data_IF_629772232767
#
_entry.id   IF_629772232767
#
_cell.length_a   1.000
_cell.length_b   1.000
_cell.length_c   1.000
_cell.angle_alpha   90.00
_cell.angle_beta   90.00
_cell.angle_gamma   90.00
#
_symmetry.space_group_name_H-M   'P 1'
#
loop_
_entity.id
_entity.type
_entity.pdbx_description
1 polymer ?
#
# COMPACT_ATOMS: atom_id res chain seq x y z
N UNK A 1 -19.66 16.10 -6.36
CA UNK A 1 -18.76 16.50 -5.26
C UNK A 1 -18.03 17.64 -6.08
N UNK A 2 -17.00 18.46 -4.64
CA UNK A 2 -16.50 18.96 -5.30
C UNK A 2 -15.33 18.41 -6.03
N UNK A 3 -13.86 19.15 -6.53
CA UNK A 3 -13.33 18.85 -7.29
C UNK A 3 -12.10 18.69 -6.21
N UNK A 4 -11.50 16.94 -6.15
CA UNK A 4 -10.48 16.71 -5.22
C UNK A 4 -9.60 16.03 -6.10
N UNK A 5 -8.17 16.27 -5.70
CA UNK A 5 -6.87 15.72 -5.98
C UNK A 5 -5.95 14.80 -5.06
N UNK A 6 -5.43 13.91 -5.31
CA UNK A 6 -4.68 13.17 -4.67
C UNK A 6 -2.99 12.93 -5.49
N UNK A 7 -2.60 11.96 -5.23
CA UNK A 7 -1.12 11.46 -5.91
C UNK A 7 -1.49 10.58 -6.61
N UNK A 8 -2.86 9.97 -6.69
CA UNK A 8 -3.15 8.60 -7.42
C UNK A 8 -4.69 9.31 -8.12
N UNK A 9 -5.36 10.06 -6.91
CA UNK A 9 -6.89 9.53 -7.32
C UNK A 9 -7.51 11.70 -8.04
N UNK A 10 -7.90 11.30 -9.31
CA UNK A 10 -8.61 13.18 -9.18
C UNK A 10 -10.23 12.71 -9.40
N UNK A 11 -10.56 13.39 -8.93
CA UNK A 11 -12.15 13.80 -9.11
C UNK A 11 -12.37 15.47 -10.16
N UNK A 12 -12.81 15.54 -11.17
CA UNK A 12 -13.18 16.65 -11.91
C UNK A 12 -14.09 16.57 -12.57
N UNK A 13 -15.03 17.29 -12.65
CA UNK A 13 -16.27 17.59 -13.68
C UNK A 13 -17.12 16.30 -13.73
N UNK A 14 -17.14 15.63 -12.47
CA UNK A 14 -17.94 15.00 -12.00
C UNK A 14 -17.34 13.32 -12.73
N UNK A 15 -16.69 13.19 -12.95
CA UNK A 15 -15.73 12.32 -13.73
C UNK A 15 -14.73 11.88 -12.51
N UNK A 16 -14.26 10.60 -12.13
CA UNK A 16 -13.20 9.94 -11.43
C UNK A 16 -11.76 9.74 -12.54
N UNK A 17 -10.97 9.99 -12.06
CA UNK A 17 -9.61 9.67 -12.67
C UNK A 17 -8.59 8.83 -12.03
N UNK A 18 -8.03 7.80 -12.72
CA UNK A 18 -6.69 7.03 -11.62
C UNK A 18 -5.22 7.43 -12.66
N UNK A 19 -4.12 7.77 -11.58
CA UNK A 19 -3.34 7.87 -12.14
C UNK A 19 -2.79 6.47 -12.57
N UNK A 20 -2.47 6.00 -13.77
CA UNK A 20 -1.93 4.98 -14.50
C UNK A 20 -0.73 4.16 -13.67
N UNK A 21 -0.23 3.60 -12.68
CA UNK A 21 0.50 3.18 -12.12
C UNK A 21 1.49 2.42 -13.27
N UNK A 22 1.00 1.34 -13.93
CA UNK A 22 1.64 0.60 -14.96
C UNK A 22 2.25 1.15 -16.39
N UNK A 23 1.95 2.88 -16.49
CA UNK A 23 2.59 3.84 -17.26
C UNK A 23 3.87 4.06 -16.60
N UNK A 24 3.97 4.12 -15.20
CA UNK A 24 4.98 4.84 -14.50
C UNK A 24 6.39 4.13 -14.43
N UNK A 25 7.45 4.39 -14.61
CA UNK A 25 7.66 5.99 -14.37
C UNK A 25 8.04 6.93 -15.68
N UNK A 26 7.63 6.08 -16.54
CA UNK A 26 8.22 6.11 -18.10
C UNK A 26 6.85 7.52 -18.23
N UNK A 27 5.58 7.24 -18.22
CA UNK A 27 4.27 8.41 -18.18
C UNK A 27 3.82 8.74 -17.25
N UNK A 28 3.18 9.98 -16.87
CA UNK A 28 2.39 10.60 -15.81
C UNK A 28 1.12 10.59 -16.52
N UNK A 29 0.03 9.30 -16.67
CA UNK A 29 -0.80 9.38 -17.81
C UNK A 29 -1.87 9.14 -16.88
N UNK A 30 -2.92 9.75 -16.62
CA UNK A 30 -4.40 10.04 -16.00
C UNK A 30 -5.72 9.16 -17.17
N UNK A 31 -6.65 8.43 -16.27
CA UNK A 31 -6.88 7.14 -17.11
C UNK A 31 -8.72 7.71 -16.11
N UNK A 32 -10.06 7.67 -17.46
CA UNK A 32 -10.95 7.65 -16.68
C UNK A 32 -11.56 6.35 -16.12
N UNK A 33 -12.29 6.65 -15.10
CA UNK A 33 -12.41 5.07 -13.66
C UNK A 33 -13.70 5.47 -13.49
N UNK A 34 -14.93 6.32 -14.49
CA UNK A 34 -16.01 6.87 -13.90
C UNK A 34 -16.98 5.61 -14.09
N UNK A 35 -16.68 4.64 -14.46
CA UNK A 35 -17.90 3.39 -14.39
C UNK A 35 -17.03 2.42 -13.57
N UNK A 36 -18.38 1.24 -13.34
CA UNK A 36 -17.46 -0.25 -12.69
C UNK A 36 -16.85 -0.67 -13.00
N UNK A 37 -17.01 -0.79 -14.62
CA UNK A 37 -16.21 -1.89 -15.35
C UNK A 37 -14.61 -0.88 -15.77
N UNK A 38 -14.60 0.10 -16.08
CA UNK A 38 -13.67 0.72 -15.92
C UNK A 38 -12.72 0.91 -14.84
N UNK A 39 -13.44 0.77 -13.75
CA UNK A 39 -12.34 0.60 -12.16
C UNK A 39 -11.93 -0.43 -11.72
N UNK A 40 -12.99 -1.70 -12.57
CA UNK A 40 -12.56 -2.65 -12.23
C UNK A 40 -11.54 -3.28 -12.64
N UNK A 41 -11.66 -3.08 -14.13
CA UNK A 41 -10.22 -3.09 -15.23
C UNK A 41 -9.03 -3.27 -14.49
N UNK A 42 -9.39 -1.39 -14.35
CA UNK A 42 -7.62 -0.60 -13.87
C UNK A 42 -7.55 -1.78 -12.38
N UNK A 43 -8.42 -2.33 -11.67
CA UNK A 43 -7.76 -2.68 -10.51
C UNK A 43 -7.20 -3.92 -11.12
N UNK A 44 -7.75 -4.94 -11.83
CA UNK A 44 -7.31 -6.51 -12.25
C UNK A 44 -6.24 -5.82 -12.72
N UNK A 45 -5.95 -4.68 -13.86
CA UNK A 45 -4.28 -4.39 -14.70
C UNK A 45 -3.31 -3.71 -13.39
N UNK A 46 -3.52 -4.00 -12.31
CA UNK A 46 -2.76 -3.03 -11.20
C UNK A 46 -2.34 -1.49 -11.98
N UNK A 47 -3.54 -0.70 -12.32
CA UNK A 47 -3.58 0.62 -12.79
C UNK A 47 -3.72 1.04 -11.18
N UNK A 48 -4.56 0.95 -10.62
CA UNK A 48 -4.83 1.39 -9.48
C UNK A 48 -4.49 0.14 -8.23
N UNK A 49 -3.62 0.52 -7.44
CA UNK A 49 -3.56 -0.81 -6.24
C UNK A 49 -3.08 -0.20 -5.06
N UNK A 50 -2.71 -0.85 -3.77
CA UNK A 50 -2.39 -0.41 -2.46
C UNK A 50 -4.03 -0.98 -1.89
N UNK A 51 -3.55 -1.15 -1.15
CA UNK A 51 -5.32 -1.62 -0.13
C UNK A 51 -5.78 -0.47 0.10
N UNK A 52 -5.75 0.76 0.50
CA UNK A 52 -6.52 1.17 0.72
C UNK A 52 -7.12 2.43 -0.38
N UNK A 53 -5.63 2.84 -1.46
CA UNK A 53 -6.83 3.36 -2.73
C UNK A 53 -7.21 3.05 -3.51
N UNK A 54 -7.55 1.32 -3.35
CA UNK A 54 -8.13 0.60 -4.11
C UNK A 54 -10.11 0.75 -3.32
N UNK A 55 -9.78 0.72 -2.46
CA UNK A 55 -10.82 0.76 -1.41
C UNK A 55 -11.17 2.58 -1.88
N UNK A 56 -10.94 3.48 -1.59
CA UNK A 56 -10.86 5.19 -1.94
C UNK A 56 -11.38 4.91 -3.10
N UNK A 57 -11.01 4.64 -4.00
CA UNK A 57 -11.26 4.46 -5.45
C UNK A 57 -12.72 3.85 -5.89
N UNK A 58 -13.11 2.99 -5.15
CA UNK A 58 -14.50 2.09 -5.12
C UNK A 58 -15.22 3.44 -4.46
N UNK A 59 -15.12 3.61 -3.51
CA UNK A 59 -15.91 4.94 -2.52
C UNK A 59 -16.23 5.92 -3.67
N UNK A 60 -14.79 6.77 -4.29
CA UNK A 60 -15.39 7.97 -5.07
C UNK A 60 -16.67 7.67 -6.03
N UNK A 61 -16.24 6.30 -7.02
CA UNK A 61 -17.11 5.89 -8.19
C UNK A 61 -18.89 5.91 -7.33
N UNK A 62 -18.62 5.25 -6.06
CA UNK A 62 -19.80 5.09 -5.58
C UNK A 62 -20.67 6.57 -5.72
N UNK A 63 -19.80 7.45 -5.20
CA UNK A 63 -20.35 8.67 -4.64
C UNK A 63 -20.83 9.55 -6.12
N UNK A 64 -19.81 9.43 -6.74
CA UNK A 64 -20.18 10.26 -8.01
C UNK A 64 -20.83 9.25 -9.64
N UNK A 65 -21.28 7.94 -9.02
CA UNK A 65 -22.44 7.36 -9.75
C UNK A 65 -23.59 7.97 -9.18
N UNK A 66 -23.76 7.94 -7.77
CA UNK A 66 -24.95 8.37 -7.27
C UNK A 66 -25.35 9.98 -7.40
N UNK A 67 -24.55 10.76 -7.46
CA UNK A 67 -24.79 12.16 -8.18
C UNK A 67 -25.08 12.44 -9.53
N UNK A 68 -24.79 11.29 -9.83
CA UNK A 68 -25.38 11.16 -11.62
C UNK A 68 -26.63 10.70 -11.97
N UNK A 69 -27.12 10.44 -10.77
CA UNK A 69 -28.71 9.86 -10.69
C UNK A 69 -28.72 8.65 -10.72
N UNK A 70 -27.87 7.78 -10.70
CA UNK A 70 -28.27 6.19 -10.80
C UNK A 70 -28.92 5.72 -9.21
N UNK A 71 -30.00 4.92 -9.75
CA UNK A 71 -30.46 4.37 -8.34
C UNK A 71 -29.92 3.51 -7.37
N UNK A 72 -30.77 3.58 -6.03
CA UNK A 72 -29.95 2.71 -5.00
C UNK A 72 -30.16 1.36 -5.69
N UNK A 73 -31.27 0.92 -6.19
CA UNK A 73 -30.36 -0.97 -7.03
C UNK A 73 -29.28 -1.22 -7.67
N UNK A 74 -29.27 -0.03 -8.66
CA UNK A 74 -28.25 0.47 -9.77
C UNK A 74 -26.51 0.28 -9.04
N UNK A 75 -26.51 1.22 -7.69
CA UNK A 75 -25.20 1.27 -6.88
C UNK A 75 -25.48 0.37 -5.86
N UNK A 76 -26.44 -0.40 -5.37
CA UNK A 76 -26.24 -1.83 -4.55
C UNK A 76 -25.41 -2.87 -5.48
N UNK A 77 -25.68 -3.05 -6.74
CA UNK A 77 -25.46 -4.18 -7.84
C UNK A 77 -24.16 -3.67 -7.97
N UNK A 78 -23.63 -2.09 -8.07
CA UNK A 78 -22.46 -1.65 -8.43
C UNK A 78 -21.31 -2.09 -7.36
N UNK A 79 -21.76 -2.15 -5.92
CA UNK A 79 -21.02 -2.42 -4.81
C UNK A 79 -20.56 -3.54 -4.61
N UNK A 80 -21.81 -4.40 -4.93
CA UNK A 80 -21.27 -5.73 -4.92
C UNK A 80 -20.74 -6.44 -5.95
N UNK A 81 -20.16 -5.26 -7.55
CA UNK A 81 -19.18 -6.13 -8.16
C UNK A 81 -17.71 -5.40 -7.96
N UNK A 82 -18.14 -4.00 -7.36
CA UNK A 82 -16.74 -4.08 -6.78
C UNK A 82 -15.84 -4.37 -5.87
N UNK A 83 -17.18 -5.36 -4.71
CA UNK A 83 -16.16 -5.82 -3.86
C UNK A 83 -16.15 -7.01 -4.37
N UNK A 84 -16.48 -7.77 -5.38
CA UNK A 84 -15.59 -8.89 -5.79
C UNK A 84 -14.74 -8.78 -6.77
N UNK A 85 -14.22 -7.55 -7.28
CA UNK A 85 -13.13 -7.45 -7.64
C UNK A 85 -11.43 -7.28 -7.30
N UNK A 86 -11.60 -7.28 -6.20
CA UNK A 86 -10.63 -8.02 -4.96
C UNK A 86 -10.98 -8.28 -3.58
N UNK A 87 -11.53 -9.70 -3.55
CA UNK A 87 -12.35 -10.34 -2.14
C UNK A 87 -11.36 -10.24 -1.06
N UNK A 88 -9.73 -10.58 -1.44
CA UNK A 88 -9.00 -10.27 -0.12
C UNK A 88 -8.28 -9.09 0.34
N UNK A 89 -8.72 -7.93 -0.21
CA UNK A 89 -8.55 -6.41 0.35
C UNK A 89 -9.17 -6.12 1.83
N UNK A 90 -8.59 -5.90 2.55
CA UNK A 90 -9.51 -5.93 4.08
C UNK A 90 -9.71 -4.26 3.94
N UNK A 91 -9.29 -3.66 2.99
CA UNK A 91 -9.63 -2.10 2.93
C UNK A 91 -10.49 -1.98 2.70
N UNK A 92 -11.01 -2.18 1.13
CA UNK A 92 -12.08 -2.55 0.09
C UNK A 92 -13.41 -3.16 1.02
N UNK A 93 -13.47 -3.90 1.65
CA UNK A 93 -14.42 -4.25 2.22
C UNK A 93 -15.08 -3.48 3.11
N UNK A 94 -13.77 -3.23 4.22
CA UNK A 94 -14.29 -1.98 5.09
C UNK A 94 -14.89 -1.13 4.66
N UNK A 95 -14.34 0.01 3.16
CA UNK A 95 -14.89 0.84 2.66
C UNK A 95 -16.32 0.57 2.38
N UNK A 96 -16.27 -0.42 1.19
CA UNK A 96 -17.60 -0.43 1.31
C UNK A 96 -18.50 -1.23 1.78
N UNK A 97 -18.64 -1.78 3.14
CA UNK A 97 -19.29 -1.85 3.87
C UNK A 97 -19.80 -0.49 4.72
N UNK A 98 -18.93 0.66 4.50
CA UNK A 98 -19.21 1.47 5.29
C UNK A 98 -20.23 2.39 4.23
N UNK A 99 -19.88 2.64 2.67
CA UNK A 99 -20.38 2.96 2.12
C UNK A 99 -21.88 2.46 1.55
N UNK A 100 -22.12 1.03 1.60
CA UNK A 100 -23.48 0.04 1.98
C UNK A 100 -23.64 0.71 3.00
N UNK A 101 -23.62 0.92 4.16
CA UNK A 101 -24.41 1.82 5.20
C UNK A 101 -24.85 3.29 4.93
N UNK A 102 -24.41 3.99 4.05
CA UNK A 102 -24.59 5.17 3.65
C UNK A 102 -25.58 5.09 2.76
N UNK A 103 -26.02 3.97 1.81
CA UNK A 103 -26.62 3.85 0.98
C UNK A 103 -27.90 3.57 1.55
N UNK A 104 -28.24 2.96 2.17
CA UNK A 104 -29.35 2.96 2.80
C UNK A 104 -30.01 3.76 3.78
N UNK A 105 -29.44 5.02 3.90
CA UNK A 105 -30.07 5.99 4.27
C UNK A 105 -31.21 6.85 3.81
N UNK A 106 -32.29 7.47 4.24
CA UNK A 106 -33.28 8.22 3.62
C UNK A 106 -32.81 8.93 2.56
N UNK A 107 -31.97 10.04 2.88
CA UNK A 107 -31.11 10.37 1.71
C UNK A 107 -29.92 10.46 1.41
N UNK A 108 -29.52 9.11 0.48
CA UNK A 108 -28.86 8.02 0.09
C UNK A 108 -27.65 9.19 -0.83
N UNK A 109 -28.06 9.81 -1.02
CA UNK A 109 -26.67 10.56 -2.43
C UNK A 109 -25.95 11.36 -1.65
N UNK A 110 -26.55 12.17 -0.76
CA UNK A 110 -25.42 13.29 0.23
C UNK A 110 -24.66 12.42 0.98
N UNK A 111 -25.33 10.88 1.68
CA UNK A 111 -25.20 10.11 2.70
C UNK A 111 -23.54 9.69 2.08
N UNK A 112 -23.62 8.90 0.76
CA UNK A 112 -22.38 8.64 0.07
C UNK A 112 -21.58 9.34 -0.29
N UNK A 113 -21.98 10.78 -0.70
CA UNK A 113 -20.74 11.68 -1.22
C UNK A 113 -20.09 12.28 0.16
N UNK A 114 -20.37 12.14 1.39
CA UNK A 114 -20.18 12.55 2.88
C UNK A 114 -19.64 11.40 2.86
N UNK A 115 -19.81 10.42 3.08
CA UNK A 115 -18.77 8.91 3.67
C UNK A 115 -17.67 8.93 2.64
N UNK A 116 -17.71 8.99 1.16
CA UNK A 116 -16.49 8.97 0.35
C UNK A 116 -15.47 10.18 0.80
N UNK A 117 -15.95 11.44 1.09
CA UNK A 117 -15.10 12.74 1.36
C UNK A 117 -14.47 12.22 2.78
N UNK A 118 -14.78 11.89 3.53
CA UNK A 118 -14.43 11.33 5.15
C UNK A 118 -13.82 10.25 4.73
N UNK A 119 -13.75 8.96 4.26
CA UNK A 119 -12.94 8.21 3.86
C UNK A 119 -11.58 8.57 3.41
N UNK A 120 -11.55 9.41 2.68
CA UNK A 120 -10.20 9.97 2.18
C UNK A 120 -9.60 10.96 2.71
N UNK A 121 -10.12 11.73 3.61
CA UNK A 121 -10.00 12.96 5.05
C UNK A 121 -9.40 11.92 6.05
N UNK A 122 -9.75 11.13 6.30
CA UNK A 122 -9.13 9.91 7.05
C UNK A 122 -7.92 9.32 6.81
N UNK A 123 -8.08 8.68 5.83
CA UNK A 123 -6.90 8.18 5.09
C UNK A 123 -5.29 9.17 5.42
N UNK A 124 -5.67 10.06 4.79
CA UNK A 124 -4.75 11.69 5.01
C UNK A 124 -4.22 11.48 6.17
N UNK A 125 -5.30 11.66 7.09
CA UNK A 125 -4.80 11.65 8.88
C UNK A 125 -4.26 10.43 9.33
N UNK A 126 -4.32 9.51 8.96
CA UNK A 126 -3.78 8.36 9.23
C UNK A 126 -2.77 8.12 8.55
N UNK A 127 -2.26 8.86 7.65
CA UNK A 127 -0.86 8.56 6.88
C UNK A 127 -0.06 9.64 7.45
N UNK A 128 -0.41 10.58 7.66
CA UNK A 128 -0.24 12.06 8.35
C UNK A 128 0.57 11.56 9.85
N UNK A 129 -0.30 10.47 10.48
CA UNK A 129 0.03 10.24 11.91
C UNK A 129 0.95 9.61 12.12
N UNK A 130 1.02 8.18 10.95
CA UNK A 130 1.95 7.62 10.80
C UNK A 130 3.10 7.97 11.11
N UNK A 131 3.21 8.79 9.76
CA UNK A 131 4.69 9.73 9.40
C UNK A 131 5.16 10.76 10.38
N UNK A 132 4.30 11.18 11.12
CA UNK A 132 4.67 11.57 12.57
C UNK A 132 5.50 10.63 13.75
N UNK A 133 4.83 9.78 13.78
CA UNK A 133 4.95 8.92 14.96
C UNK A 133 6.48 8.01 14.10
N UNK A 134 6.87 7.58 13.45
CA UNK A 134 7.75 7.16 12.78
C UNK A 134 8.82 7.86 12.48
N UNK A 135 8.79 8.80 12.12
CA UNK A 135 10.06 10.17 11.69
C UNK A 135 10.71 10.36 13.17
N UNK A 136 10.19 10.53 14.19
CA UNK A 136 10.83 10.67 15.95
C UNK A 136 11.65 9.35 15.92
N UNK A 137 11.21 8.40 15.32
CA UNK A 137 12.39 6.91 15.43
C UNK A 137 13.74 7.15 14.64
N UNK A 138 13.56 7.84 13.38
CA UNK A 138 14.63 7.88 12.43
C UNK A 138 15.43 8.91 12.83
N UNK A 139 16.55 8.89 13.31
CA UNK A 139 18.19 9.36 13.72
C UNK A 139 18.54 9.97 12.79
N UNK A 140 19.44 11.35 12.71
CA UNK A 140 19.64 12.21 12.07
C UNK A 140 21.10 11.68 11.14
N UNK A 141 20.83 11.85 9.90
CA UNK A 141 22.24 11.21 8.58
C UNK A 141 21.59 9.66 8.43
N UNK A 142 20.76 9.39 8.92
CA UNK A 142 19.98 7.23 8.73
C UNK A 142 20.25 7.79 7.41
N UNK A 143 20.85 5.93 6.92
CA UNK A 143 20.57 5.59 5.91
C UNK A 143 19.70 4.28 5.86
N UNK A 144 18.09 5.11 4.98
CA UNK A 144 16.94 3.85 5.33
C UNK A 144 16.95 2.69 4.30
N UNK A 145 16.18 1.67 4.27
CA UNK A 145 15.68 0.71 3.47
C UNK A 145 14.68 0.41 3.54
N UNK A 146 13.77 0.51 2.34
CA UNK A 146 12.80 0.48 1.97
C UNK A 146 12.31 -0.82 0.87
N UNK A 147 11.19 -1.60 1.08
CA UNK A 147 10.95 -2.37 -0.08
C UNK A 147 9.40 -2.10 -0.36
N UNK A 148 8.95 -2.96 -1.60
CA UNK A 148 7.39 -1.94 -2.06
C UNK A 148 7.27 -0.57 -2.40
N UNK A 149 5.94 -0.85 -2.65
CA UNK A 149 5.34 0.93 -2.32
C UNK A 149 4.35 1.06 -1.91
N UNK A 150 4.89 2.21 -0.64
CA UNK A 150 3.89 1.95 0.30
C UNK A 150 3.80 4.35 0.77
N UNK A 151 3.96 4.59 -0.74
CA UNK A 151 3.02 6.32 -0.60
C UNK A 151 1.80 6.59 -0.86
N UNK A 152 1.97 7.59 -1.64
CA UNK A 152 1.01 8.40 -1.94
C UNK A 152 0.71 8.06 -3.20
N UNK A 153 0.91 6.67 -4.17
CA UNK A 153 0.83 6.03 -5.04
C UNK A 153 -0.24 4.77 -4.41
N UNK A 154 -0.17 4.38 -3.05
CA UNK A 154 -1.13 3.39 -2.43
C UNK A 154 -2.11 4.04 -1.29
N UNK A 155 -2.36 5.48 -1.20
CA UNK A 155 -3.01 6.17 -0.35
C UNK A 155 -3.29 7.50 -0.79
N UNK A 156 -4.33 7.97 0.09
CA UNK A 156 -4.61 8.81 -0.42
C UNK A 156 -4.38 10.43 0.42
N UNK A 157 -3.00 10.20 1.28
CA UNK A 157 -2.28 10.86 1.85
C UNK A 157 -0.59 10.72 1.32
N UNK A 158 -0.04 10.91 2.48
CA UNK A 158 1.51 10.94 1.87
C UNK A 158 2.48 9.59 1.77
N UNK A 159 1.36 8.53 2.22
CA UNK A 159 1.93 7.14 2.72
C UNK A 159 2.15 6.78 3.91
N UNK A 160 2.39 5.54 4.19
CA UNK A 160 2.99 4.54 5.41
C UNK A 160 4.12 4.52 5.63
N UNK A 161 5.27 3.71 5.34
CA UNK A 161 6.35 3.72 5.43
C UNK A 161 7.54 4.62 4.36
N UNK A 162 6.76 4.76 2.97
CA UNK A 162 7.30 6.08 2.80
C UNK A 162 7.13 7.91 3.20
N UNK A 163 5.99 7.83 3.83
CA UNK A 163 5.57 8.49 4.43
C UNK A 163 6.37 9.31 5.59
N UNK A 164 6.43 8.11 6.40
CA UNK A 164 7.79 8.18 7.28
C UNK A 164 9.37 8.35 6.84
N UNK A 165 9.71 8.24 5.64
CA UNK A 165 11.06 8.23 5.16
C UNK A 165 10.73 10.12 4.40
N UNK A 166 9.46 10.15 3.88
CA UNK A 166 9.63 11.58 3.65
C UNK A 166 9.33 12.44 4.31
N UNK A 167 8.55 12.33 5.46
CA UNK A 167 8.77 13.19 6.66
C UNK A 167 10.28 13.16 7.28
N UNK A 168 10.75 12.48 7.58
CA UNK A 168 12.62 12.22 8.37
C UNK A 168 13.20 13.27 7.36
N UNK A 169 13.16 12.87 5.87
CA UNK A 169 13.90 13.71 4.78
C UNK A 169 13.46 15.36 5.31
N UNK A 170 12.52 15.72 5.26
CA UNK A 170 12.29 16.92 5.58
C UNK A 170 12.86 17.46 6.95
N UNK A 171 12.49 16.73 7.52
CA UNK A 171 13.15 17.02 9.21
C UNK A 171 14.78 17.21 9.42
N UNK A 172 15.51 17.05 7.83
CA UNK A 172 16.51 16.58 7.56
C UNK A 172 17.28 15.12 8.21
N UNK A 173 16.50 14.21 8.82
CA UNK A 173 16.91 12.89 9.44
C UNK A 173 18.16 11.85 7.85
N UNK A 174 17.28 11.88 6.89
CA UNK A 174 17.62 10.88 6.05
C UNK A 174 18.70 11.44 4.92
N UNK A 175 19.65 10.81 5.22
CA UNK A 175 20.92 11.15 4.40
C UNK A 175 20.96 10.13 3.15
N UNK A 176 20.17 9.00 2.80
CA UNK A 176 19.87 8.11 1.45
C UNK A 176 18.77 7.26 1.83
N UNK A 177 18.44 6.74 1.11
CA UNK A 177 17.17 5.50 1.05
C UNK A 177 17.89 4.64 0.02
N UNK A 178 18.04 3.33 0.40
CA UNK A 178 17.88 2.37 -0.25
C UNK A 178 16.74 1.43 -0.64
N UNK A 179 16.29 1.47 -2.24
CA UNK A 179 14.84 1.21 -2.34
C UNK A 179 15.34 -0.23 -3.20
N UNK A 180 14.67 -1.51 -2.83
CA UNK A 180 14.82 -2.45 -3.29
C UNK A 180 13.75 -2.61 -4.75
N UNK A 181 14.33 -3.09 -5.53
CA UNK A 181 13.63 -3.06 -6.65
C UNK A 181 12.23 -3.54 -6.74
N UNK A 182 12.03 -4.67 -5.91
CA UNK A 182 11.04 -5.75 -5.38
C UNK A 182 10.24 -6.18 -6.39
N UNK A 183 10.89 -7.42 -6.69
CA UNK A 183 10.46 -8.55 -7.61
C UNK A 183 9.28 -9.21 -6.94
N UNK A 184 8.71 -9.53 -8.07
CA UNK A 184 8.24 -9.67 -9.45
C UNK A 184 7.90 -8.66 -10.57
N UNK A 185 7.46 -7.58 -9.68
CA UNK A 185 6.62 -6.71 -10.43
C UNK A 185 6.86 -5.10 -10.36
N UNK A 186 8.32 -4.94 -9.58
CA UNK A 186 8.89 -4.13 -9.48
C UNK A 186 7.97 -2.65 -8.35
N UNK A 187 7.93 -2.61 -7.69
CA UNK A 187 6.80 -1.67 -7.14
C UNK A 187 8.08 -0.65 -6.70
N UNK A 188 9.05 -1.53 -6.31
CA UNK A 188 10.29 -0.26 -5.57
C UNK A 188 11.16 0.26 -6.68
N UNK A 189 11.63 -0.45 -7.97
CA UNK A 189 11.96 0.10 -8.81
C UNK A 189 11.43 1.29 -9.81
N UNK A 190 9.99 0.50 -9.76
CA UNK A 190 8.67 1.47 -10.64
C UNK A 190 8.34 2.92 -9.92
N UNK A 191 8.00 2.74 -8.71
CA UNK A 191 7.27 3.12 -8.28
C UNK A 191 7.61 4.28 -6.68
N UNK A 192 8.37 3.26 -5.69
CA UNK A 192 8.90 4.14 -5.14
C UNK A 192 9.87 4.66 -5.28
N UNK A 193 10.67 4.40 -6.43
CA UNK A 193 11.93 5.56 -6.49
C UNK A 193 11.32 6.26 -7.30
N UNK A 194 10.30 6.24 -8.26
CA UNK A 194 9.52 7.38 -8.68
C UNK A 194 8.82 8.85 -8.06
N UNK A 195 8.90 8.16 -7.03
CA UNK A 195 7.93 9.14 -5.42
C UNK A 195 8.75 9.78 -5.01
N UNK A 196 10.02 9.15 -4.96
CA UNK A 196 11.14 9.95 -3.95
C UNK A 196 11.71 10.59 -4.86
N UNK A 197 11.93 10.66 -6.26
CA UNK A 197 12.24 11.64 -7.28
C UNK A 197 11.45 12.75 -6.87
N UNK A 198 10.14 12.70 -6.95
CA UNK A 198 9.00 14.13 -6.76
C UNK A 198 9.08 14.38 -5.98
N UNK A 199 9.66 13.86 -4.54
CA UNK A 199 9.78 14.14 -3.82
C UNK A 199 11.05 14.82 -2.86
N UNK A 200 12.18 14.99 -3.67
CA UNK A 200 13.65 15.40 -3.53
C UNK A 200 14.30 14.17 -2.39
N UNK A 201 13.89 13.22 -2.21
CA UNK A 201 14.21 12.55 -1.51
C UNK A 201 15.82 12.00 -1.68
N UNK A 202 16.81 11.77 -1.02
CA UNK A 202 18.11 11.32 -1.83
C UNK A 202 18.08 9.50 -1.62
N UNK A 203 17.88 8.52 -3.17
CA UNK A 203 17.77 7.27 -2.67
C UNK A 203 18.88 6.40 -3.56
N UNK A 204 18.83 5.06 -3.50
CA UNK A 204 20.12 4.45 -4.81
C UNK A 204 18.91 3.39 -5.01
N UNK A 205 18.73 2.83 -5.93
CA UNK A 205 17.67 1.68 -6.33
C UNK A 205 18.41 0.36 -6.38
N UNK A 206 18.20 -0.20 -5.83
CA UNK A 206 19.33 -1.85 -5.63
C UNK A 206 18.33 -2.88 -6.24
N UNK A 207 18.82 -4.07 -6.23
CA UNK A 207 18.34 -5.29 -6.65
C UNK A 207 18.13 -5.69 -5.18
N UNK A 208 17.26 -6.80 -5.24
CA UNK A 208 16.41 -6.98 -3.88
C UNK A 208 17.70 -7.86 -3.10
N UNK A 209 18.57 -8.76 -3.62
CA UNK A 209 19.70 -9.40 -2.93
C UNK A 209 20.73 -8.77 -2.47
N UNK A 210 20.59 -7.43 -2.96
CA UNK A 210 21.66 -6.27 -2.81
C UNK A 210 21.64 -5.83 -1.23
N UNK A 211 19.95 -6.09 -0.48
CA UNK A 211 20.13 -5.69 1.01
C UNK A 211 21.12 -6.23 1.82
N UNK A 212 21.52 -7.31 1.79
CA UNK A 212 22.00 -8.66 2.52
C UNK A 212 23.95 -7.81 2.44
N UNK A 213 24.50 -7.29 1.61
CA UNK A 213 25.85 -6.82 1.41
C UNK A 213 25.97 -5.32 1.81
N UNK A 214 24.70 -4.69 1.87
CA UNK A 214 24.48 -3.06 2.19
C UNK A 214 24.78 -3.57 3.72
N UNK A 215 23.87 -4.40 4.44
CA UNK A 215 23.79 -4.57 5.87
C UNK A 215 24.85 -4.75 6.44
N UNK A 216 25.75 -5.82 5.86
CA UNK A 216 26.50 -6.45 6.25
C UNK A 216 28.12 -5.67 6.13
N UNK A 217 27.65 -4.65 5.53
CA UNK A 217 29.00 -3.64 5.43
C UNK A 217 28.64 -2.41 6.36
N UNK A 218 27.42 -2.17 7.38
CA UNK A 218 26.91 -1.00 8.01
C UNK A 218 26.39 0.19 7.21
N UNK A 219 25.56 0.03 6.09
CA UNK A 219 25.11 0.66 5.41
C UNK A 219 23.77 1.06 4.97
N UNK A 220 23.18 0.58 6.33
CA UNK A 220 21.93 0.37 6.49
C UNK A 220 21.38 0.50 8.06
N UNK A 221 20.61 1.67 8.68
CA UNK A 221 20.29 1.62 9.47
C UNK A 221 19.51 1.57 10.47
N UNK A 222 18.01 1.11 9.81
CA UNK A 222 16.62 0.89 9.74
C UNK A 222 15.88 0.66 8.72
N UNK A 223 14.89 -0.24 8.44
CA UNK A 223 14.44 -1.19 7.60
C UNK A 223 12.83 -0.37 7.99
N UNK A 224 12.30 -0.29 6.91
CA UNK A 224 11.09 0.48 6.93
C UNK A 224 10.06 -0.13 5.62
N UNK A 225 8.72 -0.73 6.18
CA UNK A 225 7.86 -1.36 5.07
C UNK A 225 6.86 -0.95 5.55
N UNK A 226 5.96 -1.28 5.21
CA UNK A 226 4.59 -1.27 4.89
C UNK A 226 3.62 -2.45 5.76
N UNK A 227 2.29 -2.88 5.89
CA UNK A 227 1.77 -3.84 5.62
C UNK A 227 0.51 -4.20 4.79
N UNK A 228 0.16 -5.58 4.29
CA UNK A 228 -0.86 -5.86 3.74
C UNK A 228 -1.68 -6.33 4.85
N UNK A 229 -1.43 -7.00 5.90
CA UNK A 229 -2.55 -7.33 6.94
C UNK A 229 -1.54 -7.65 8.27
N UNK A 230 -1.95 -7.65 9.37
CA UNK A 230 -0.98 -7.65 10.34
C UNK A 230 -2.18 -8.79 11.54
N UNK A 231 -1.56 -9.74 12.00
CA UNK A 231 -2.10 -10.54 12.75
C UNK A 231 -2.37 -10.46 14.41
N UNK A 232 -3.33 -11.10 15.16
CA UNK A 232 -3.68 -10.77 16.48
C UNK A 232 -2.08 -11.03 17.28
N UNK A 233 -1.32 -11.48 17.15
CA UNK A 233 0.17 -12.06 17.60
C UNK A 233 0.96 -10.69 17.18
N UNK A 234 0.69 -10.12 15.94
CA UNK A 234 1.75 -9.28 15.34
C UNK A 234 2.39 -9.73 14.52
N UNK A 235 2.31 -11.09 13.92
CA UNK A 235 2.73 -11.66 12.72
C UNK A 235 2.21 -10.67 11.30
N UNK A 236 2.97 -9.96 10.32
CA UNK A 236 2.69 -9.55 9.69
C UNK A 236 2.77 -10.12 8.16
N UNK A 237 1.65 -10.40 7.04
CA UNK A 237 1.47 -10.21 6.07
C UNK A 237 1.78 -9.18 4.90
N UNK A 238 2.54 -9.20 4.35
CA UNK A 238 3.59 -7.97 3.31
C UNK A 238 3.97 -8.49 1.87
N UNK A 239 4.21 -7.52 1.20
CA UNK A 239 4.98 -8.03 -0.26
C UNK A 239 5.94 -9.01 -0.28
N UNK A 240 6.02 -9.81 -0.83
CA UNK A 240 6.99 -11.15 -0.84
C UNK A 240 8.18 -10.54 -1.12
N UNK A 241 9.04 -10.66 0.17
CA UNK A 241 10.40 -10.14 0.27
C UNK A 241 10.79 -9.70 1.15
N UNK A 242 9.72 -9.11 1.97
CA UNK A 242 10.02 -8.48 3.22
C UNK A 242 10.49 -9.49 4.57
N UNK A 243 9.97 -10.80 4.32
CA UNK A 243 10.54 -11.98 5.50
C UNK A 243 11.96 -11.71 5.35
N UNK A 244 12.12 -12.12 4.45
CA UNK A 244 13.83 -12.19 4.29
C UNK A 244 14.89 -10.96 4.44
N UNK A 245 14.21 -9.85 4.38
CA UNK A 245 14.66 -8.18 5.03
C UNK A 245 14.61 -8.34 6.39
N UNK A 246 13.46 -8.53 6.86
CA UNK A 246 13.49 -8.89 8.75
C UNK A 246 14.64 -9.74 9.35
N UNK A 247 14.51 -11.46 8.25
CA UNK A 247 15.94 -12.26 8.92
C UNK A 247 17.14 -11.60 8.90
N UNK A 248 17.38 -10.87 7.51
CA UNK A 248 18.58 -9.78 7.47
C UNK A 248 18.97 -8.94 8.65
N UNK A 249 17.91 -8.13 8.57
CA UNK A 249 17.81 -7.32 9.70
C UNK A 249 18.27 -7.49 10.96
N UNK A 250 17.66 -9.13 11.55
CA UNK A 250 17.91 -9.32 12.83
C UNK A 250 19.06 -9.88 13.35
N UNK A 251 19.92 -10.35 11.89
CA UNK A 251 20.71 -11.36 12.00
C UNK A 251 22.02 -9.60 12.26
N UNK A 252 22.05 -8.96 11.52
CA UNK A 252 22.75 -7.74 11.82
C UNK A 252 22.56 -6.69 12.56
N UNK A 253 21.30 -6.81 13.70
CA UNK A 253 21.02 -5.95 14.62
C UNK A 253 20.41 -4.35 14.27
N UNK A 254 19.64 -4.54 12.99
CA UNK A 254 19.08 -3.57 12.31
C UNK A 254 17.77 -3.60 13.00
N UNK A 255 17.19 -2.10 13.75
CA UNK A 255 15.99 -1.81 13.50
C UNK A 255 14.95 -2.03 12.01
N UNK A 256 13.96 -2.70 12.47
CA UNK A 256 12.90 -3.38 11.42
C UNK A 256 11.50 -3.05 11.82
N UNK A 257 10.81 -2.09 11.09
CA UNK A 257 9.62 -1.21 11.54
C UNK A 257 8.74 -1.47 10.38
N UNK A 258 7.66 -1.88 10.80
CA UNK A 258 6.46 -2.05 10.03
C UNK A 258 5.40 -0.32 10.54
N UNK A 259 5.08 -0.07 9.24
CA UNK A 259 4.49 1.33 9.42
C UNK A 259 2.61 0.64 8.54
N UNK A 260 1.87 1.08 9.31
CA UNK A 260 0.57 0.46 8.52
C UNK A 260 -0.58 1.42 9.37
N UNK A 261 -1.77 1.63 9.17
CA UNK A 261 -2.71 2.18 9.68
C UNK A 261 -3.40 1.03 10.71
N UNK A 262 -3.82 1.43 11.69
CA UNK A 262 -4.78 0.24 12.49
C UNK A 262 -5.91 -0.31 11.65
N UNK A 263 -6.93 -0.20 10.72
CA UNK A 263 -7.30 -0.53 9.77
C UNK A 263 -6.93 -1.83 9.51
N UNK A 264 -5.70 -1.93 9.11
CA UNK A 264 -4.76 -2.68 8.91
C UNK A 264 -4.63 -4.35 9.76
N UNK A 265 -4.87 -3.93 11.28
CA UNK A 265 -4.84 -4.86 12.12
C UNK A 265 -6.14 -5.69 12.12
N UNK A 266 -5.92 -7.19 11.97
CA UNK A 266 -6.78 -8.39 11.77
C UNK A 266 -7.05 -8.76 13.06
N UNK A 267 -7.79 -8.34 14.00
CA UNK A 267 -8.21 -9.23 15.40
C UNK A 267 -8.83 -10.36 15.15
N UNK A 268 -9.36 -10.69 13.94
CA UNK A 268 -10.03 -12.43 13.89
C UNK A 268 -8.70 -13.09 12.80
N UNK A 269 -7.82 -12.44 13.01
CA UNK A 269 -6.68 -13.85 12.35
C UNK A 269 -5.71 -13.45 13.97
N UNK A 270 -5.44 -15.18 14.30
CA UNK A 270 -4.78 -15.71 15.23
C UNK A 270 -3.39 -15.37 15.41
N UNK A 271 -2.50 -15.51 13.99
CA UNK A 271 -1.18 -15.72 13.61
C UNK A 271 -1.35 -15.52 12.07
N UNK A 272 0.10 -15.38 11.52
CA UNK A 272 0.69 -15.72 10.55
C UNK A 272 0.19 -16.76 9.34
N UNK A 273 0.33 -18.22 10.27
CA UNK A 273 -0.43 -19.20 9.48
C UNK A 273 -1.64 -18.99 8.89
N UNK A 274 -2.98 -18.29 9.64
CA UNK A 274 -4.10 -18.27 9.47
C UNK A 274 -4.19 -17.49 8.09
N UNK A 275 -3.36 -16.70 7.50
CA UNK A 275 -3.65 -15.38 6.51
C UNK A 275 -3.17 -16.16 5.36
N UNK A 276 -4.49 -15.73 4.60
CA UNK A 276 -4.27 -16.23 3.23
C UNK A 276 -3.58 -15.61 2.12
N UNK A 277 -2.66 -16.52 1.29
CA UNK A 277 -1.41 -15.81 0.52
C UNK A 277 -1.95 -16.11 -0.97
N UNK A 278 -2.08 -15.03 -1.51
CA UNK A 278 -2.45 -15.50 -3.05
C UNK A 278 -1.43 -15.73 -3.77
N UNK A 279 -1.12 -16.29 -4.75
CA UNK A 279 -0.82 -16.88 -5.92
C UNK A 279 -0.99 -16.38 -6.92
N UNK A 280 -0.09 -15.95 -8.20
CA UNK A 280 -0.10 -15.05 -8.84
C UNK A 280 0.47 -16.21 -10.23
N UNK A 281 0.24 -14.90 -11.37
CA UNK A 281 0.80 -15.78 -12.56
C UNK A 281 2.31 -16.17 -12.70
N UNK A 282 2.71 -17.04 -13.12
CA UNK A 282 4.25 -17.40 -13.54
C UNK A 282 4.47 -16.48 -14.69
N UNK A 283 4.23 -15.99 -15.55
CA UNK A 283 4.37 -14.77 -16.29
C UNK A 283 5.08 -13.95 -15.27
N UNK A 284 5.31 -13.22 -14.21
CA UNK A 284 5.77 -12.30 -13.41
C UNK A 284 6.88 -12.61 -12.67
N UNK A 285 7.21 -13.93 -13.03
CA UNK A 285 8.69 -14.16 -11.98
C UNK A 285 9.25 -14.68 -13.74
N UNK A 286 8.89 -15.23 -14.45
CA UNK A 286 9.14 -15.46 -15.67
C UNK A 286 9.68 -14.53 -16.85
N UNK A 287 9.13 -13.55 -16.75
CA UNK A 287 9.44 -12.25 -17.33
C UNK A 287 9.24 -10.91 -16.50
N UNK A 288 9.17 -9.67 -17.39
CA UNK A 288 8.95 -7.98 -16.64
C UNK A 288 7.93 -7.99 -17.87
N UNK A 289 6.98 -7.34 -17.46
CA UNK A 289 6.27 -6.31 -18.43
C UNK A 289 6.04 -5.02 -17.78
N UNK A 290 5.71 -3.76 -18.32
CA UNK A 290 5.38 -2.72 -18.05
C UNK A 290 5.02 -1.32 -19.03
N UNK A 291 5.20 -0.22 -18.96
CA UNK A 291 5.56 0.51 -20.20
C UNK A 291 6.75 0.60 -20.96
N UNK A 292 7.45 0.28 -20.26
CA UNK A 292 9.01 0.13 -20.91
C UNK A 292 9.22 -1.59 -22.11
N UNK A 293 7.94 -2.10 -22.19
CA UNK A 293 7.73 -3.15 -23.06
C UNK A 293 7.27 -4.56 -22.08
N UNK A 294 7.58 -5.60 -22.74
CA UNK A 294 7.60 -6.97 -22.48
C UNK A 294 8.80 -7.49 -22.77
N UNK A 295 9.02 -8.52 -21.80
CA UNK A 295 10.45 -9.21 -22.19
C UNK A 295 10.59 -10.94 -20.75
N UNK A 296 10.47 -12.07 -21.64
CA UNK A 296 11.15 -12.82 -20.98
C UNK A 296 11.79 -13.13 -21.29
N UNK A 297 12.59 -14.16 -20.04
CA UNK A 297 14.18 -14.32 -20.24
C UNK A 297 14.15 -15.51 -19.38
N UNK A 298 13.23 -16.47 -18.74
CA UNK A 298 13.24 -18.16 -18.40
C UNK A 298 12.66 -18.66 -19.58
N UNK A 299 12.97 -20.14 -19.47
CA UNK A 299 12.40 -20.75 -20.30
C UNK A 299 11.26 -20.99 -20.58
N UNK A 300 9.99 -21.31 -21.18
CA UNK A 300 8.18 -21.11 -21.47
C UNK A 300 7.79 -22.63 -20.28
N UNK A 301 8.58 -23.71 -20.19
CA UNK A 301 8.20 -24.13 -19.26
C UNK A 301 8.90 -24.57 -17.74
N UNK A 302 9.27 -23.11 -17.71
CA UNK A 302 9.44 -23.39 -15.94
C UNK A 302 8.53 -23.57 -15.03
N UNK A 303 8.62 -24.60 -14.34
CA UNK A 303 7.76 -24.40 -13.20
C UNK A 303 7.93 -22.76 -12.53
N UNK A 304 6.61 -22.69 -11.63
CA UNK A 304 7.29 -21.01 -11.11
C UNK A 304 6.01 -21.46 -9.77
N UNK A 305 7.22 -20.79 -8.81
CA UNK A 305 6.30 -20.60 -7.43
C UNK A 305 6.24 -19.07 -7.12
N UNK A 306 5.14 -18.31 -7.13
CA UNK A 306 4.94 -17.03 -6.65
C UNK A 306 3.78 -16.47 -6.15
N UNK A 307 3.91 -16.52 -5.09
CA UNK A 307 3.13 -15.83 -3.57
C UNK A 307 3.39 -14.10 -3.99
N UNK A 308 2.17 -13.31 -3.58
CA UNK A 308 2.59 -12.02 -3.83
C UNK A 308 2.66 -11.95 -2.31
N UNK A 309 2.90 -12.29 -1.59
CA UNK A 309 3.59 -11.55 0.17
C UNK A 309 3.75 -12.85 0.55
N UNK A 310 4.59 -12.46 1.79
CA UNK A 310 5.51 -13.83 2.81
C UNK A 310 4.66 -12.58 4.09
N UNK A 311 4.84 -13.80 4.83
CA UNK A 311 5.19 -13.54 6.14
C UNK A 311 6.30 -13.55 7.78
N UNK A 312 5.99 -11.97 7.96
CA UNK A 312 6.92 -11.51 9.00
C UNK A 312 6.56 -11.94 10.30
N UNK A 313 7.54 -12.94 10.88
CA UNK A 313 6.90 -13.09 12.48
C UNK A 313 7.12 -11.94 13.21
N UNK A 314 6.41 -11.87 13.92
CA UNK A 314 6.60 -10.60 15.31
C UNK A 314 7.63 -10.62 15.54
N UNK A 315 8.30 -11.53 16.40
CA UNK A 315 9.51 -11.51 16.93
C UNK A 315 10.87 -10.99 15.94
N UNK A 316 10.89 -10.90 14.43
CA UNK A 316 11.79 -10.21 13.73
C UNK A 316 11.24 -8.37 13.69
N UNK A 317 10.17 -8.11 14.02
CA UNK A 317 10.11 -6.54 14.04
C UNK A 317 10.25 -5.91 15.61
N UNK A 318 10.98 -5.08 15.36
CA UNK A 318 11.33 -4.01 16.08
C UNK A 318 10.54 -3.22 16.66
N UNK A 319 9.01 -2.85 16.04
CA UNK A 319 8.28 -2.04 16.44
C UNK A 319 6.84 -1.99 14.83
N UNK A 320 5.86 -1.85 15.73
CA UNK A 320 4.25 -1.74 14.77
C UNK A 320 4.39 0.13 14.92
N UNK A 321 4.36 0.66 13.64
CA UNK A 321 3.68 2.55 13.86
C UNK A 321 2.94 2.57 13.32
N UNK A 322 1.49 3.10 13.84
CA UNK A 322 0.54 3.41 13.80
C UNK A 322 0.22 4.20 13.69
N UNK A 323 -1.26 4.58 13.37
CA UNK A 323 -1.40 6.14 13.40
C UNK A 323 -1.76 6.24 14.61
N UNK A 324 -1.82 5.40 15.81
CA UNK A 324 -2.64 5.52 17.16
C UNK A 324 -0.88 5.82 18.01
N UNK A 325 0.38 5.39 17.06
CA UNK A 325 1.81 5.29 18.28
C UNK A 325 2.62 3.95 17.62
N UNK A 326 3.30 4.11 18.22
CA UNK A 326 4.67 2.81 17.93
C UNK A 326 3.93 2.31 19.18
N UNK A 327 4.02 0.86 18.43
CA UNK A 327 3.65 -0.52 19.64
C UNK A 327 5.18 -1.33 19.33
N UNK A 328 5.46 -1.61 20.93
CA UNK A 328 6.44 -2.29 20.40
C UNK A 328 6.12 -3.58 21.11
N UNK A 329 7.19 -4.68 21.05
CA UNK A 329 7.10 -5.92 20.76
C UNK A 329 6.82 -6.50 22.04
N UNK A 330 6.95 -5.97 23.06
CA UNK A 330 6.08 -5.95 24.82
C UNK A 330 4.72 -6.11 24.95
N UNK A 331 4.38 -4.68 24.12
CA UNK A 331 3.16 -4.56 24.10
C UNK A 331 2.28 -5.67 23.25
N UNK A 332 2.80 -6.08 22.37
CA UNK A 332 2.25 -7.27 21.17
C UNK A 332 1.89 -8.60 22.03
N UNK A 333 2.94 -9.05 23.14
CA UNK A 333 3.22 -10.16 23.78
C UNK A 333 2.41 -9.71 24.99
N UNK A 334 2.08 -8.66 24.88
CA UNK A 334 0.66 -8.80 26.41
C UNK A 334 -0.62 -8.71 25.72
N UNK A 335 -0.99 -8.76 24.08
CA UNK A 335 -2.23 -8.66 23.54
C UNK A 335 -2.99 -7.31 23.04
N UNK A 336 -1.72 -6.60 22.74
CA UNK A 336 -2.16 -5.19 22.33
C UNK A 336 -3.39 -5.27 21.15
N UNK A 337 -2.91 -6.37 20.00
CA UNK A 337 -3.01 -6.41 18.84
C UNK A 337 -4.47 -7.82 19.15
N UNK A 338 -4.67 -8.48 20.06
CA UNK A 338 -5.84 -8.86 20.12
C UNK A 338 -7.15 -8.69 20.53
#
# INVERSE_FOLDING_TARGET
MQTLQTTSLRVADNQLFILDQQALPQEKRWLDASTVEALVGHIHALRVRGAPLIGLSASLLLALLAENGKSRDELAVALETLRASRPTAVNLMNNLDRMKRALWQEDFVPALVAEALRLIDEDKRLCDAIASAGSALVKPGSRLLTHCNTGGLATAGVGTALGVIARAHQEGNVSNVWVDETRPLLQGGRLTAWELGELGVPYQLITDAMAASLMAKGQVDAVWVGADRIAANGDVANKIGTYSLAVLAKFHGIPFYVAAPQTTLDPDCPNGDAIPIEQRAASEVTGVAGSFGAVQWAPQNAQVYNPAFDVTPASLISGWVLDTGVVTPDEVAEGKFA
#
